data_IF_792000124138
#
_entry.id   IF_792000124138
#
_cell.length_a   1.000
_cell.length_b   1.000
_cell.length_c   1.000
_cell.angle_alpha   90.00
_cell.angle_beta   90.00
_cell.angle_gamma   90.00
#
_symmetry.space_group_name_H-M   'P 1'
#
loop_
_entity.id
_entity.type
_entity.pdbx_description
1 polymer ?
#
# COMPACT_ATOMS: atom_id res chain seq x y z
N UNK A 1 -22.83 24.51 6.15
CA UNK A 1 -22.44 23.20 5.19
C UNK A 1 -20.80 23.51 5.46
N UNK A 2 -20.01 23.09 5.74
CA UNK A 2 -18.54 23.49 5.52
C UNK A 2 -18.30 22.48 4.19
N UNK A 3 -16.91 23.38 3.70
CA UNK A 3 -16.59 23.41 2.29
C UNK A 3 -16.05 21.45 2.16
N UNK A 4 -15.68 21.07 3.33
CA UNK A 4 -14.90 19.74 3.52
C UNK A 4 -16.25 18.46 3.19
N UNK A 5 -17.35 19.02 3.83
CA UNK A 5 -19.00 18.16 3.85
C UNK A 5 -19.49 18.84 2.44
N UNK A 6 -19.76 19.74 2.01
CA UNK A 6 -19.53 19.57 0.74
C UNK A 6 -19.25 18.95 -0.68
N UNK A 7 -17.82 18.77 -0.66
CA UNK A 7 -17.25 17.98 -1.54
C UNK A 7 -17.34 16.32 -1.04
N UNK A 8 -17.77 15.99 0.12
CA UNK A 8 -18.30 14.50 0.19
C UNK A 8 -18.94 13.99 -0.52
N UNK A 9 -20.35 15.46 -0.60
CA UNK A 9 -21.89 14.69 -0.45
C UNK A 9 -21.69 14.80 -2.62
N UNK A 10 -21.02 15.50 -2.73
CA UNK A 10 -20.51 16.17 -4.44
C UNK A 10 -20.23 15.01 -5.18
N UNK A 11 -18.72 14.34 -4.37
CA UNK A 11 -18.46 13.18 -5.21
C UNK A 11 -18.79 11.70 -4.90
N UNK A 12 -19.72 11.25 -3.86
CA UNK A 12 -20.24 10.32 -3.50
C UNK A 12 -21.73 10.26 -4.02
N UNK A 13 -22.50 11.65 -4.78
CA UNK A 13 -23.79 11.41 -4.57
C UNK A 13 -24.81 10.88 -3.62
N UNK A 14 -24.42 11.28 -2.32
CA UNK A 14 -25.53 11.30 -1.36
C UNK A 14 -25.28 12.40 -0.41
N UNK A 15 -26.66 12.12 0.01
CA UNK A 15 -27.24 13.53 0.46
C UNK A 15 -26.99 13.43 2.17
N UNK A 16 -26.35 12.39 2.20
CA UNK A 16 -25.89 12.26 4.13
C UNK A 16 -24.86 12.42 4.01
N UNK A 17 -23.98 12.71 5.42
CA UNK A 17 -22.38 12.95 5.36
C UNK A 17 -21.88 11.71 5.98
N UNK A 18 -22.60 11.24 7.00
CA UNK A 18 -21.84 9.91 7.29
C UNK A 18 -22.12 8.96 6.33
N UNK A 19 -22.84 8.63 5.24
CA UNK A 19 -23.09 7.84 4.43
C UNK A 19 -21.98 8.40 3.17
N UNK A 20 -22.23 9.45 3.14
CA UNK A 20 -20.81 9.94 2.25
C UNK A 20 -19.26 9.64 2.93
N UNK A 21 -19.17 9.79 4.15
CA UNK A 21 -17.97 9.30 4.78
C UNK A 21 -17.73 8.07 4.90
N UNK A 22 -18.52 7.31 5.31
CA UNK A 22 -18.31 5.74 4.84
C UNK A 22 -18.15 5.09 3.68
N UNK A 23 -18.68 5.90 2.48
CA UNK A 23 -18.27 5.35 1.16
C UNK A 23 -16.81 5.94 0.96
N UNK A 24 -16.35 6.88 0.96
CA UNK A 24 -14.88 7.46 0.95
C UNK A 24 -13.76 6.60 1.83
N UNK A 25 -13.94 6.32 3.02
CA UNK A 25 -13.40 5.37 3.87
C UNK A 25 -12.84 4.22 3.05
N UNK A 26 -13.99 3.24 2.68
CA UNK A 26 -14.46 2.43 2.28
C UNK A 26 -13.60 2.20 0.65
N UNK A 27 -13.58 3.33 -0.42
CA UNK A 27 -12.72 3.43 -1.68
C UNK A 27 -11.41 3.82 -1.54
N UNK A 28 -10.80 4.19 -0.09
CA UNK A 28 -9.74 4.65 0.01
C UNK A 28 -9.01 3.31 0.68
N UNK A 29 -9.79 2.56 1.68
CA UNK A 29 -9.17 1.34 1.96
C UNK A 29 -9.15 0.30 0.54
N UNK A 30 -9.96 0.53 -0.37
CA UNK A 30 -9.95 -0.68 -2.05
C UNK A 30 -8.97 0.15 -2.62
N UNK A 31 -8.77 1.16 -2.51
CA UNK A 31 -7.38 2.09 -3.32
C UNK A 31 -5.97 1.62 -2.76
N UNK A 32 -5.92 1.94 -1.43
CA UNK A 32 -4.85 1.69 -0.82
C UNK A 32 -4.14 0.04 -0.59
N UNK A 33 -5.32 -0.68 -0.68
CA UNK A 33 -5.03 -2.04 -1.03
C UNK A 33 -4.40 -2.37 -2.34
N UNK A 34 -5.60 -1.94 -3.31
CA UNK A 34 -4.75 -2.18 -4.66
C UNK A 34 -3.80 -1.60 -4.84
N UNK A 35 -3.38 -0.28 -4.43
CA UNK A 35 -1.89 0.06 -4.76
C UNK A 35 -1.19 -0.48 -4.46
N UNK A 36 -0.61 -0.98 -2.76
CA UNK A 36 0.27 -1.40 -1.85
C UNK A 36 0.39 -3.30 -2.76
N UNK A 37 -0.74 -4.12 -3.11
CA UNK A 37 -0.33 -5.20 -4.03
C UNK A 37 0.23 -4.73 -5.37
N UNK A 38 -0.24 -4.05 -5.84
CA UNK A 38 0.54 -3.63 -6.97
C UNK A 38 1.93 -3.08 -7.06
N UNK A 39 2.18 -2.28 -5.85
CA UNK A 39 4.01 -2.17 -5.56
C UNK A 39 4.36 -3.52 -4.99
N UNK A 40 3.91 -3.97 -4.03
CA UNK A 40 4.27 -6.06 -4.29
C UNK A 40 4.72 -6.51 -5.54
N UNK A 41 4.22 -6.63 -6.24
CA UNK A 41 3.85 -7.58 -7.35
C UNK A 41 4.76 -7.08 -8.33
N UNK A 42 5.41 -5.33 -8.21
CA UNK A 42 6.23 -4.85 -8.57
C UNK A 42 7.81 -5.12 -8.31
N UNK A 43 7.69 -5.51 -6.79
CA UNK A 43 9.09 -5.84 -6.23
C UNK A 43 9.24 -7.01 -6.82
N UNK A 44 7.97 -8.26 -6.45
CA UNK A 44 8.08 -9.61 -7.03
C UNK A 44 8.67 -9.49 -8.61
N UNK A 45 8.22 -8.77 -9.51
CA UNK A 45 8.59 -9.03 -10.67
C UNK A 45 10.28 -8.64 -10.98
N UNK A 46 10.12 -7.44 -10.46
CA UNK A 46 11.98 -6.99 -10.37
C UNK A 46 12.49 -8.04 -10.01
N UNK A 47 12.32 -8.51 -8.71
CA UNK A 47 13.14 -9.82 -8.14
C UNK A 47 13.35 -11.33 -8.25
N UNK A 48 11.72 -11.56 -9.03
CA UNK A 48 11.68 -12.93 -9.42
C UNK A 48 11.72 -13.57 -8.50
N UNK A 49 11.16 -13.15 -7.45
CA UNK A 49 10.74 -13.92 -5.79
C UNK A 49 9.73 -13.07 -5.02
N UNK A 50 9.39 -14.11 -4.22
CA UNK A 50 8.36 -13.20 -2.77
C UNK A 50 9.39 -11.89 -1.78
N UNK A 51 9.02 -11.41 -1.09
CA UNK A 51 9.75 -10.94 -0.36
C UNK A 51 10.56 -11.60 0.52
N UNK A 52 9.76 -12.59 1.44
CA UNK A 52 10.19 -13.46 2.33
C UNK A 52 11.35 -14.42 1.56
N UNK A 53 11.01 -14.73 0.03
CA UNK A 53 12.46 -15.25 -0.35
C UNK A 53 13.77 -14.11 -0.36
N UNK A 54 13.27 -13.01 -0.42
CA UNK A 54 14.07 -11.79 -1.05
C UNK A 54 14.67 -11.35 0.67
N UNK A 55 14.08 -11.33 1.57
CA UNK A 55 14.67 -11.56 2.95
C UNK A 55 15.82 -12.42 3.26
N UNK A 56 15.58 -13.59 2.92
CA UNK A 56 16.70 -14.75 3.71
C UNK A 56 17.59 -14.76 2.10
N UNK A 57 17.49 -14.15 0.88
CA UNK A 57 18.46 -14.09 -0.15
C UNK A 57 19.48 -12.96 -0.38
N UNK A 58 18.87 -12.14 0.32
CA UNK A 58 19.69 -10.54 -0.11
C UNK A 58 20.74 -10.50 0.38
N UNK A 59 21.03 -10.88 1.73
CA UNK A 59 22.18 -10.39 2.32
C UNK A 59 23.53 -11.69 1.52
N UNK A 60 23.19 -12.78 1.13
CA UNK A 60 23.95 -13.85 0.65
C UNK A 60 23.98 -13.53 -1.04
N UNK A 61 23.79 -11.97 -1.67
CA UNK A 61 23.40 -12.04 -3.09
C UNK A 61 24.99 -11.22 -3.37
N UNK A 62 25.64 -10.94 -4.26
CA UNK A 62 26.87 -10.63 -4.27
C UNK A 62 27.27 -8.95 -3.48
N UNK A 63 26.49 -8.19 -3.78
CA UNK A 63 25.94 -7.09 -3.18
C UNK A 63 25.03 -6.83 -2.01
N UNK A 64 25.06 -8.06 -1.20
CA UNK A 64 24.39 -8.03 0.01
C UNK A 64 24.40 -6.97 0.74
N UNK A 65 25.84 -6.91 0.95
CA UNK A 65 25.81 -4.94 1.89
C UNK A 65 26.18 -3.94 1.03
N UNK A 66 25.11 -3.82 -0.12
CA UNK A 66 24.95 -2.43 -0.59
C UNK A 66 24.15 -1.62 -0.06
N UNK A 67 24.62 -0.31 0.04
CA UNK A 67 22.93 0.74 0.64
C UNK A 67 21.88 0.30 -0.28
N UNK A 68 22.20 0.14 -1.71
CA UNK A 68 20.90 0.02 -2.96
C UNK A 68 20.32 -1.07 -2.51
N UNK A 69 20.67 -2.42 -2.08
CA UNK A 69 20.36 -3.65 -1.84
C UNK A 69 19.27 -3.03 -0.61
N UNK A 70 19.63 -2.52 0.54
CA UNK A 70 19.32 -2.28 1.73
C UNK A 70 18.14 -1.12 1.73
N UNK A 71 18.31 -0.60 1.26
CA UNK A 71 16.91 0.69 0.78
C UNK A 71 15.96 0.07 -0.12
N UNK A 72 16.23 -1.15 -0.86
CA UNK A 72 15.20 -2.13 -1.63
C UNK A 72 14.46 -2.77 -0.45
N UNK A 73 15.42 -3.51 0.38
CA UNK A 73 14.65 -4.16 1.43
C UNK A 73 14.03 -3.48 1.91
N UNK A 74 14.16 -2.16 2.38
CA UNK A 74 13.36 -1.48 3.84
C UNK A 74 11.96 -0.80 3.22
N UNK A 75 12.40 -1.00 1.99
CA UNK A 75 10.79 -0.21 1.22
C UNK A 75 10.33 -1.13 0.35
N UNK A 76 10.23 -2.18 -0.02
CA UNK A 76 9.54 -3.39 -0.06
C UNK A 76 8.87 -4.13 1.45
N UNK A 77 9.84 -4.11 2.35
CA UNK A 77 9.38 -4.38 4.01
C UNK A 77 7.99 -3.49 4.19
N UNK A 78 8.82 -2.20 4.08
CA UNK A 78 7.23 -0.93 4.59
C UNK A 78 5.91 -1.65 3.78
N UNK A 79 5.90 -1.55 2.38
CA UNK A 79 4.93 -2.30 1.48
C UNK A 79 3.93 -3.36 2.08
N UNK A 80 4.58 -4.07 2.07
CA UNK A 80 4.54 -5.47 2.95
C UNK A 80 3.81 -4.96 4.25
N UNK A 81 4.63 -4.60 5.39
CA UNK A 81 3.66 -4.21 6.31
C UNK A 81 2.56 -3.15 6.39
N UNK A 82 2.79 -2.04 5.59
CA UNK A 82 1.44 -1.35 5.49
C UNK A 82 0.05 -2.12 4.66
N UNK A 83 0.56 -3.02 4.03
CA UNK A 83 -0.45 -4.12 3.19
C UNK A 83 -0.76 -5.35 4.23
N UNK A 84 -0.66 -5.74 5.49
CA UNK A 84 -0.44 -6.43 6.24
C UNK A 84 -1.81 -5.55 7.00
N UNK A 85 -1.07 -4.32 7.52
CA UNK A 85 -2.29 -3.65 8.35
C UNK A 85 -3.72 -2.63 7.91
N UNK A 86 -3.37 -2.76 6.49
CA UNK A 86 -4.39 -2.47 5.71
C UNK A 86 -5.71 -3.29 5.86
N UNK A 87 -5.09 -4.72 5.53
CA UNK A 87 -6.00 -6.17 5.10
C UNK A 87 -6.49 -6.57 6.74
N UNK A 88 -6.10 -5.52 7.78
CA UNK A 88 -6.78 -6.32 8.87
C UNK A 88 -7.56 -5.12 9.58
N UNK A 89 -7.86 -3.95 8.70
CA UNK A 89 -8.89 -2.64 9.12
C UNK A 89 -10.29 -3.26 8.38
#
# INVERSE_FOLDING_TARGET
MQVTEKKLLEITKVDNFNAALDIVFKDYLKYKLYFLKNENNRYEVKWGMSFGEFEKKSPKMPNGTSYELEQEYYKWEAVITELEYFKSV
#
